data_IF_170930903771
#
_entry.id   IF_170930903771
#
_cell.length_a   1.000
_cell.length_b   1.000
_cell.length_c   1.000
_cell.angle_alpha   90.00
_cell.angle_beta   90.00
_cell.angle_gamma   90.00
#
_symmetry.space_group_name_H-M   'P 1'
#
loop_
_entity.id
_entity.type
_entity.pdbx_description
1 polymer ?
#
# COMPACT_ATOMS: atom_id res chain seq x y z
N UNK A 1 11.04 -8.97 -1.24
CA UNK A 1 11.05 -7.28 -0.85
C UNK A 1 12.11 -6.71 -1.31
N UNK A 2 11.71 -6.34 -2.87
CA UNK A 2 13.29 -6.25 -3.47
C UNK A 2 13.91 -4.35 -3.54
N UNK A 3 12.81 -3.26 -3.10
CA UNK A 3 13.20 -2.13 -2.20
C UNK A 3 14.67 -1.77 -1.50
N UNK A 4 15.12 -2.65 -0.83
CA UNK A 4 15.53 -2.51 0.47
C UNK A 4 17.35 -2.59 -0.52
N UNK A 5 17.19 -2.89 -1.95
CA UNK A 5 18.86 -3.24 -2.43
C UNK A 5 19.18 -1.87 -2.91
N UNK A 6 20.25 -1.60 -2.24
CA UNK A 6 20.89 -0.05 -2.24
C UNK A 6 22.13 -0.78 -3.41
N UNK A 7 23.03 0.23 -4.18
CA UNK A 7 24.29 0.47 -4.31
C UNK A 7 25.36 0.90 -3.82
N UNK A 8 26.01 0.58 -3.11
CA UNK A 8 27.36 1.94 -2.42
C UNK A 8 28.06 2.73 -3.38
N UNK A 9 28.22 3.96 -3.21
CA UNK A 9 28.80 4.60 -4.16
C UNK A 9 29.90 5.49 -3.22
N UNK A 10 31.38 5.20 -2.95
CA UNK A 10 32.09 4.85 -2.43
C UNK A 10 32.84 6.17 -2.70
N UNK A 11 33.16 6.91 -1.65
CA UNK A 11 33.05 8.48 -2.10
C UNK A 11 34.65 8.49 -0.94
N UNK A 12 34.56 9.17 0.44
CA UNK A 12 36.19 8.57 1.18
C UNK A 12 35.57 7.24 1.79
N UNK A 13 34.88 6.63 1.94
CA UNK A 13 34.75 4.86 2.78
C UNK A 13 35.43 5.16 3.95
N UNK A 14 35.15 6.60 5.14
CA UNK A 14 35.11 7.21 6.15
C UNK A 14 33.38 6.49 7.11
N UNK A 15 32.22 6.74 6.17
CA UNK A 15 31.75 6.68 6.71
C UNK A 15 31.03 4.80 6.75
N UNK A 16 31.62 4.33 6.12
CA UNK A 16 31.12 2.66 5.54
C UNK A 16 32.19 1.64 6.81
N UNK A 17 31.74 1.68 7.92
CA UNK A 17 32.72 1.17 8.70
C UNK A 17 32.86 -0.58 8.43
N UNK A 18 34.07 -1.37 8.73
CA UNK A 18 33.97 -2.58 7.90
C UNK A 18 33.49 -3.23 9.30
N UNK A 19 32.38 -4.55 8.55
CA UNK A 19 31.71 -5.42 9.06
C UNK A 19 32.94 -6.42 9.25
N UNK A 20 33.93 -6.36 10.46
CA UNK A 20 35.27 -6.91 10.94
C UNK A 20 34.46 -8.74 11.16
N UNK A 21 33.63 -9.04 10.85
CA UNK A 21 33.04 -10.44 11.35
C UNK A 21 33.20 -11.40 10.23
N UNK A 22 33.64 -11.05 9.31
CA UNK A 22 33.99 -12.22 8.47
C UNK A 22 35.44 -12.63 8.21
N UNK A 23 36.55 -12.48 9.13
CA UNK A 23 37.73 -12.66 8.88
C UNK A 23 38.14 -13.68 10.04
N UNK A 24 37.63 -14.74 9.66
CA UNK A 24 38.60 -15.75 10.70
C UNK A 24 40.08 -15.76 10.47
N UNK A 25 40.52 -15.32 11.82
CA UNK A 25 42.04 -15.16 12.49
C UNK A 25 43.10 -15.49 11.61
N UNK A 26 43.50 -14.87 10.91
CA UNK A 26 45.57 -14.97 10.93
C UNK A 26 45.75 -13.84 9.81
N UNK A 27 44.97 -12.20 10.06
CA UNK A 27 45.99 -11.06 9.61
C UNK A 27 46.98 -10.56 10.44
N UNK A 28 47.88 -10.34 10.61
CA UNK A 28 49.25 -10.05 11.69
C UNK A 28 49.72 -8.38 11.55
N UNK A 29 48.21 -7.80 10.60
CA UNK A 29 48.54 -6.24 10.30
C UNK A 29 47.52 -5.67 11.58
N UNK A 30 47.55 -4.19 11.63
CA UNK A 30 46.50 -3.63 12.13
C UNK A 30 45.12 -3.71 10.91
N UNK A 31 44.02 -4.55 11.65
CA UNK A 31 42.58 -4.51 11.01
C UNK A 31 42.19 -3.26 10.71
N UNK A 32 42.11 -3.13 9.07
CA UNK A 32 40.97 -2.16 8.60
C UNK A 32 40.03 -1.99 9.69
N UNK A 33 39.61 -0.51 9.72
CA UNK A 33 38.29 0.07 10.72
C UNK A 33 36.83 0.68 9.94
N UNK A 34 37.79 0.54 8.42
CA UNK A 34 36.92 1.60 7.63
C UNK A 34 37.19 1.22 6.27
N UNK A 35 36.09 1.39 5.49
CA UNK A 35 36.34 1.40 3.80
C UNK A 35 37.49 1.98 3.47
N UNK A 36 37.85 3.15 3.55
CA UNK A 36 38.95 3.78 3.82
C UNK A 36 40.05 3.26 4.03
N UNK A 37 40.16 2.82 4.84
CA UNK A 37 41.63 1.93 5.29
C UNK A 37 42.21 1.00 4.00
N UNK A 38 40.67 0.18 2.92
CA UNK A 38 40.72 -0.20 2.16
C UNK A 38 41.10 0.29 0.63
N UNK A 39 41.10 1.79 0.27
CA UNK A 39 41.43 2.91 -0.59
C UNK A 39 42.72 3.28 -0.72
N UNK A 40 43.45 3.51 -1.53
CA UNK A 40 44.67 4.38 -2.03
C UNK A 40 43.80 5.60 -2.19
N UNK A 41 44.34 6.84 -1.20
CA UNK A 41 43.35 8.01 -1.82
C UNK A 41 44.32 9.28 -2.61
N UNK A 42 45.58 8.39 -2.81
CA UNK A 42 46.33 9.16 -3.71
C UNK A 42 45.80 8.84 -4.86
N UNK A 43 45.19 7.57 -5.20
CA UNK A 43 45.00 7.02 -6.46
C UNK A 43 43.73 7.25 -7.08
N UNK A 44 42.79 7.09 -5.67
CA UNK A 44 41.44 6.83 -5.84
C UNK A 44 41.03 5.32 -6.01
N UNK A 45 41.61 4.51 -5.69
CA UNK A 45 41.70 2.73 -6.27
C UNK A 45 41.52 1.79 -5.12
N UNK A 46 41.27 0.53 -5.01
CA UNK A 46 40.80 -0.13 -4.03
C UNK A 46 42.62 -0.79 -4.15
N UNK A 47 43.01 -0.97 -2.31
CA UNK A 47 44.53 -1.59 -2.46
C UNK A 47 43.92 -3.57 -2.50
N UNK A 48 44.59 -3.93 -3.80
CA UNK A 48 44.03 -5.53 -4.39
C UNK A 48 44.71 -6.58 -2.99
N UNK A 49 46.44 -6.01 -2.63
CA UNK A 49 46.67 -7.32 -1.84
C UNK A 49 46.33 -7.10 -0.57
N UNK A 50 45.36 -6.18 -0.46
CA UNK A 50 44.46 -6.04 1.64
C UNK A 50 43.81 -6.39 1.28
N UNK A 51 42.22 -6.85 -0.05
CA UNK A 51 41.49 -7.00 0.20
C UNK A 51 41.39 -8.14 -0.04
N UNK A 52 42.46 -8.94 -1.03
CA UNK A 52 42.69 -10.60 -1.25
C UNK A 52 42.93 -11.28 0.00
N UNK A 53 43.97 -10.83 0.92
CA UNK A 53 44.12 -11.00 2.51
C UNK A 53 42.71 -11.26 3.11
N UNK A 54 41.84 -10.14 2.67
CA UNK A 54 41.16 -10.28 3.97
C UNK A 54 39.90 -11.06 4.01
N UNK A 55 39.05 -10.74 2.22
CA UNK A 55 37.47 -11.29 1.76
C UNK A 55 38.28 -13.02 0.99
N UNK A 56 37.67 -13.68 1.03
CA UNK A 56 37.36 -14.67 0.07
C UNK A 56 37.13 -14.38 -1.59
N UNK A 57 37.15 -14.97 -2.59
CA UNK A 57 37.68 -14.49 -4.05
C UNK A 57 36.29 -13.92 -4.59
N UNK A 58 35.40 -14.43 -4.36
CA UNK A 58 33.72 -14.08 -4.56
C UNK A 58 33.77 -12.80 -3.86
N UNK A 59 33.77 -12.15 -2.59
CA UNK A 59 33.33 -11.25 -2.17
C UNK A 59 34.70 -10.15 -2.47
N UNK A 60 35.88 -10.15 -2.82
CA UNK A 60 37.06 -9.28 -3.66
C UNK A 60 36.61 -8.65 -4.74
N UNK A 61 35.60 -10.03 -6.07
CA UNK A 61 35.47 -9.60 -6.82
C UNK A 61 34.21 -8.48 -6.89
N UNK A 62 33.48 -8.60 -5.83
CA UNK A 62 32.17 -7.70 -5.52
C UNK A 62 32.64 -6.59 -5.10
N UNK A 63 33.62 -6.21 -4.40
CA UNK A 63 33.80 -5.53 -3.86
C UNK A 63 34.71 -4.39 -4.67
N UNK A 64 35.64 -4.76 -5.31
CA UNK A 64 36.66 -4.60 -6.58
C UNK A 64 35.70 -3.92 -7.85
N UNK A 65 34.67 -4.23 -7.93
CA UNK A 65 33.62 -3.81 -8.95
C UNK A 65 33.02 -2.79 -8.75
N UNK A 66 32.83 -1.88 -7.28
CA UNK A 66 32.72 -0.91 -7.06
C UNK A 66 33.25 0.18 -7.26
N UNK A 67 32.41 1.45 -7.83
CA UNK A 67 33.24 2.31 -8.49
C UNK A 67 33.85 3.10 -7.16
N UNK A 68 34.71 3.21 -7.01
CA UNK A 68 35.31 4.60 -6.24
C UNK A 68 35.57 6.23 -6.73
N UNK A 69 35.19 7.18 -5.95
CA UNK A 69 35.52 8.38 -6.59
C UNK A 69 36.96 8.73 -6.57
N UNK A 70 37.63 8.80 -7.94
CA UNK A 70 38.70 9.42 -8.64
C UNK A 70 39.02 10.94 -7.46
N UNK A 71 38.41 11.88 -7.22
CA UNK A 71 38.51 12.95 -6.59
C UNK A 71 38.47 12.95 -5.13
N UNK A 72 38.07 11.60 -4.45
CA UNK A 72 38.73 11.57 -2.97
C UNK A 72 38.17 12.57 -1.61
N UNK A 73 36.52 13.32 -2.09
CA UNK A 73 36.44 14.72 -1.81
C UNK A 73 35.07 14.63 -1.67
N UNK A 74 34.24 13.58 -1.92
CA UNK A 74 32.86 13.23 -1.73
C UNK A 74 32.33 12.37 -0.60
N UNK A 75 31.32 12.25 0.54
CA UNK A 75 31.04 11.61 0.96
C UNK A 75 30.27 10.27 0.62
N UNK A 76 30.24 9.50 1.42
CA UNK A 76 29.79 7.93 0.79
C UNK A 76 27.96 8.29 0.38
N UNK A 77 27.32 7.53 -0.41
CA UNK A 77 26.57 7.53 -1.04
C UNK A 77 25.89 6.46 -0.83
N UNK A 78 24.52 6.06 -0.24
CA UNK A 78 24.01 5.35 -0.70
C UNK A 78 23.15 4.99 -2.17
N UNK A 79 22.83 4.32 -2.96
CA UNK A 79 22.25 4.52 -4.21
C UNK A 79 21.37 3.73 -4.63
N UNK A 80 20.22 4.33 -4.93
CA UNK A 80 18.77 2.70 -4.71
C UNK A 80 19.08 2.53 -6.16
N UNK A 81 19.21 1.17 -6.21
CA UNK A 81 19.21 0.36 -7.78
C UNK A 81 18.34 0.59 -8.71
N UNK A 82 17.03 1.08 -8.38
CA UNK A 82 15.84 1.27 -9.53
C UNK A 82 16.02 2.90 -10.11
N UNK A 83 16.75 3.63 -9.62
CA UNK A 83 16.52 5.08 -10.02
C UNK A 83 18.24 5.67 -11.20
N UNK A 84 18.09 5.83 -11.84
CA UNK A 84 19.43 6.01 -12.96
C UNK A 84 20.12 7.39 -12.17
N UNK A 85 19.64 7.98 -11.34
CA UNK A 85 20.29 9.13 -10.30
C UNK A 85 20.73 8.51 -9.04
N UNK A 86 20.25 7.40 -8.65
CA UNK A 86 20.42 6.98 -7.74
C UNK A 86 19.57 7.29 -6.04
N UNK A 87 18.79 8.08 -6.82
CA UNK A 87 17.38 8.47 -5.70
C UNK A 87 16.35 7.50 -5.34
N UNK A 88 15.51 7.83 -3.97
CA UNK A 88 14.66 6.97 -3.66
C UNK A 88 14.00 8.09 -4.00
N UNK A 89 12.91 7.46 -5.05
CA UNK A 89 11.38 7.68 -5.30
C UNK A 89 10.31 7.18 -5.03
N UNK A 90 9.39 7.66 -3.92
CA UNK A 90 8.24 7.09 -3.76
C UNK A 90 7.37 6.64 -4.56
N UNK A 91 7.17 7.63 -5.53
CA UNK A 91 6.06 6.61 -7.10
C UNK A 91 6.96 5.95 -7.79
N UNK A 92 7.87 5.91 -7.67
CA UNK A 92 8.61 4.63 -8.40
C UNK A 92 8.47 3.24 -7.82
N UNK A 93 8.83 3.96 -6.41
CA UNK A 93 8.44 2.46 -5.43
C UNK A 93 7.35 1.68 -5.32
N UNK A 94 6.33 2.75 -5.29
CA UNK A 94 5.22 2.53 -5.08
C UNK A 94 4.74 1.27 -6.83
N UNK A 95 4.83 2.20 -7.81
CA UNK A 95 4.77 1.62 -9.28
C UNK A 95 5.21 -0.42 -8.89
N UNK A 96 6.75 -0.16 -8.71
CA UNK A 96 7.53 -1.27 -8.65
C UNK A 96 6.33 -2.56 -7.40
N UNK A 97 6.46 -2.17 -6.64
CA UNK A 97 5.64 -2.69 -5.73
C UNK A 97 4.43 -3.23 -6.29
N UNK A 98 3.55 -2.55 -7.08
CA UNK A 98 2.22 -2.62 -7.49
C UNK A 98 2.54 -3.79 -8.95
N UNK A 99 3.54 -4.10 -9.75
CA UNK A 99 4.59 -5.08 -10.36
C UNK A 99 4.62 -5.88 -9.93
N UNK A 100 4.93 -6.06 -8.61
CA UNK A 100 5.89 -7.53 -8.09
C UNK A 100 3.98 -8.14 -7.49
N UNK A 101 3.26 -7.06 -7.07
CA UNK A 101 1.66 -7.89 -6.24
C UNK A 101 0.88 -8.35 -7.48
N UNK A 102 0.81 -8.02 -8.90
CA UNK A 102 0.41 -8.58 -9.62
C UNK A 102 0.88 -9.84 -10.28
N UNK A 103 2.38 -10.17 -10.44
CA UNK A 103 3.48 -11.05 -10.38
C UNK A 103 2.72 -11.84 -9.67
N UNK A 104 2.78 -11.88 -8.20
CA UNK A 104 2.74 -12.52 -7.52
C UNK A 104 1.53 -13.14 -7.01
N UNK A 105 0.49 -12.39 -6.92
CA UNK A 105 -1.13 -12.51 -7.50
C UNK A 105 -2.00 -12.72 -8.36
N UNK A 106 -1.84 -13.23 -9.59
CA UNK A 106 -2.34 -13.43 -10.81
C UNK A 106 -3.77 -13.09 -10.75
N UNK A 107 -4.04 -14.16 -10.18
CA UNK A 107 -5.97 -13.89 -9.66
C UNK A 107 -6.55 -13.13 -8.83
N UNK A 108 -5.88 -11.52 -8.12
CA UNK A 108 -5.97 -10.76 -7.97
C UNK A 108 -7.36 -10.19 -9.12
N UNK A 109 -8.22 -10.10 -8.76
CA UNK A 109 -9.32 -9.68 -10.06
C UNK A 109 -8.87 -8.36 -10.43
N UNK A 110 -9.40 -8.56 -11.44
CA UNK A 110 -9.14 -7.46 -12.49
C UNK A 110 -9.51 -5.86 -11.32
N UNK A 111 -8.41 -5.42 -10.71
CA UNK A 111 -8.87 -4.03 -10.39
C UNK A 111 -8.66 -3.06 -11.59
N UNK A 112 -10.50 -2.62 -11.22
CA UNK A 112 -10.52 -1.51 -12.43
C UNK A 112 -10.10 -0.70 -12.23
N UNK A 113 -8.76 -0.30 -13.94
CA UNK A 113 -8.44 1.04 -14.07
C UNK A 113 -9.07 1.66 -14.43
N UNK A 114 -8.34 3.10 -13.39
CA UNK A 114 -9.77 4.14 -13.00
C UNK A 114 -8.88 5.07 -13.98
N UNK A 115 -9.41 5.75 -14.94
CA UNK A 115 -8.49 6.32 -15.54
C UNK A 115 -8.44 8.21 -14.66
N UNK A 116 -7.18 8.55 -15.42
CA UNK A 116 -6.96 10.02 -14.88
C UNK A 116 -8.05 11.18 -14.69
N UNK A 117 -8.54 10.85 -15.83
CA UNK A 117 -9.20 12.00 -16.20
C UNK A 117 -10.45 11.84 -15.12
N UNK A 118 -10.48 10.87 -14.35
CA UNK A 118 -11.75 10.66 -13.28
C UNK A 118 -11.38 10.97 -11.62
N UNK A 119 -10.01 10.65 -12.08
CA UNK A 119 -9.67 11.26 -10.57
C UNK A 119 -9.51 12.36 -10.57
N UNK A 120 -9.27 13.60 -11.58
CA UNK A 120 -8.83 14.48 -11.58
C UNK A 120 -10.72 15.14 -11.80
N UNK A 121 -11.63 14.94 -11.81
CA UNK A 121 -13.23 15.17 -12.00
C UNK A 121 -13.56 15.05 -10.29
N UNK A 122 -12.76 13.87 -9.59
CA UNK A 122 -12.94 13.87 -7.98
C UNK A 122 -12.62 14.69 -6.90
N UNK A 123 -11.85 15.13 -7.53
CA UNK A 123 -10.83 16.11 -6.95
C UNK A 123 -11.23 17.46 -7.43
N UNK A 124 -11.65 17.33 -8.08
CA UNK A 124 -12.08 18.99 -8.98
C UNK A 124 -13.88 19.21 -8.00
N UNK A 125 -14.81 18.09 -7.69
CA UNK A 125 -15.61 18.52 -7.02
C UNK A 125 -15.68 19.11 -5.33
N UNK A 126 -16.06 19.78 -4.67
CA UNK A 126 -15.73 20.79 -3.93
C UNK A 126 -16.36 20.39 -2.69
N UNK A 127 -16.52 18.55 -2.41
CA UNK A 127 -17.17 17.61 -1.44
C UNK A 127 -15.78 17.76 -0.43
N UNK A 128 -16.88 17.46 0.79
CA UNK A 128 -16.24 17.18 2.22
C UNK A 128 -15.00 16.06 1.88
N UNK A 129 -13.64 16.32 2.62
CA UNK A 129 -12.98 15.17 2.83
C UNK A 129 -13.53 13.75 2.93
N UNK A 130 -14.00 13.76 3.72
CA UNK A 130 -14.64 12.16 3.95
C UNK A 130 -15.22 11.70 2.91
N UNK A 131 -16.22 12.43 2.06
CA UNK A 131 -16.73 11.68 0.63
C UNK A 131 -15.99 11.11 0.13
N UNK A 132 -14.91 12.42 -0.63
CA UNK A 132 -13.64 11.88 -1.47
C UNK A 132 -12.77 10.61 -1.06
N UNK A 133 -12.72 10.99 0.59
CA UNK A 133 -11.40 9.47 0.94
C UNK A 133 -12.52 7.92 0.73
N UNK A 134 -13.96 8.53 0.89
CA UNK A 134 -15.30 7.31 0.41
C UNK A 134 -15.18 6.49 -0.42
N UNK A 135 -15.32 7.63 -1.68
CA UNK A 135 -15.28 6.94 -3.04
C UNK A 135 -13.63 6.68 -3.41
N UNK A 136 -12.57 7.22 -3.30
CA UNK A 136 -11.45 6.72 -3.44
C UNK A 136 -11.25 5.29 -3.12
N UNK A 137 -11.84 4.86 -1.44
CA UNK A 137 -11.67 3.52 -1.30
C UNK A 137 -12.44 2.71 -1.75
N UNK A 138 -13.63 2.89 -2.48
CA UNK A 138 -14.48 2.16 -2.90
C UNK A 138 -14.55 2.01 -4.37
N UNK A 139 -13.32 2.57 -5.07
CA UNK A 139 -12.91 2.79 -6.09
C UNK A 139 -11.81 1.85 -6.49
N UNK A 140 -11.09 1.45 -5.26
CA UNK A 140 -9.98 0.85 -4.79
C UNK A 140 -10.40 -0.05 -4.34
N UNK A 141 -11.83 -0.67 -3.86
CA UNK A 141 -11.96 -1.73 -3.44
C UNK A 141 -11.08 -2.12 -2.09
N UNK A 142 -10.80 -0.92 -1.71
CA UNK A 142 -10.22 -0.87 -0.22
C UNK A 142 -10.74 -0.28 0.69
N UNK A 143 -12.25 -0.17 1.00
CA UNK A 143 -13.51 -0.47 2.14
C UNK A 143 -13.63 -2.08 2.47
N UNK A 144 -13.55 -1.72 4.33
CA UNK A 144 -13.22 -2.68 4.99
C UNK A 144 -14.26 -3.57 4.82
N UNK A 145 -14.88 -4.20 3.40
CA UNK A 145 -15.78 -5.00 4.03
C UNK A 145 -14.98 -6.40 4.57
N UNK A 146 -15.85 -7.27 4.88
CA UNK A 146 -15.73 -8.73 5.46
C UNK A 146 -14.55 -9.51 4.38
N UNK A 147 -15.48 -9.47 3.08
CA UNK A 147 -14.46 -10.08 2.16
C UNK A 147 -13.00 -9.39 1.55
N UNK A 148 -13.01 -8.13 2.17
CA UNK A 148 -11.83 -7.34 2.15
C UNK A 148 -10.81 -7.25 3.32
N UNK A 149 -11.42 -7.34 4.82
CA UNK A 149 -10.78 -7.96 5.54
C UNK A 149 -10.20 -9.62 6.32
N UNK A 150 -11.13 -10.55 5.12
CA UNK A 150 -10.67 -11.84 5.39
C UNK A 150 -9.13 -11.94 4.55
N UNK A 151 -9.72 -11.63 2.98
CA UNK A 151 -8.88 -11.47 1.99
C UNK A 151 -7.02 -10.96 2.77
N UNK A 152 -6.93 -9.78 4.00
CA UNK A 152 -5.70 -9.51 4.53
C UNK A 152 -5.62 -10.58 5.93
N UNK A 153 -6.16 -11.76 6.19
CA UNK A 153 -6.26 -12.82 7.18
C UNK A 153 -6.51 -12.01 7.99
N UNK A 154 -7.61 -11.30 8.52
CA UNK A 154 -8.47 -11.19 9.61
C UNK A 154 -9.53 -11.43 10.19
N UNK A 155 -9.79 -12.61 10.59
CA UNK A 155 -10.73 -13.58 10.73
C UNK A 155 -12.12 -12.53 11.54
N UNK A 156 -13.02 -12.85 10.58
CA UNK A 156 -14.08 -11.99 10.46
C UNK A 156 -15.39 -12.75 9.60
N UNK A 157 -16.84 -12.72 10.31
CA UNK A 157 -17.67 -13.64 9.59
C UNK A 157 -17.96 -13.21 8.38
N UNK A 158 -18.06 -13.92 7.47
CA UNK A 158 -18.43 -13.44 5.69
C UNK A 158 -19.53 -12.91 5.57
N UNK A 159 -20.50 -13.31 5.98
CA UNK A 159 -21.86 -12.97 5.54
C UNK A 159 -22.36 -11.04 5.57
N UNK A 160 -22.81 -10.94 4.70
CA UNK A 160 -23.26 -9.49 4.39
C UNK A 160 -23.96 -9.28 6.18
N UNK A 161 -24.00 -8.45 6.99
CA UNK A 161 -24.38 -7.89 8.13
C UNK A 161 -25.88 -7.66 7.92
N UNK A 162 -26.55 -6.99 7.01
CA UNK A 162 -27.83 -6.56 6.51
C UNK A 162 -28.48 -7.59 6.35
N UNK A 163 -28.49 -8.35 5.31
CA UNK A 163 -29.03 -9.68 4.97
C UNK A 163 -28.68 -11.05 5.37
N UNK A 164 -27.61 -10.99 6.09
CA UNK A 164 -27.33 -12.30 6.33
C UNK A 164 -27.33 -13.72 5.34
N UNK A 165 -27.29 -13.44 4.30
CA UNK A 165 -27.36 -14.36 2.83
C UNK A 165 -26.51 -14.34 2.17
N UNK A 166 -25.15 -13.86 1.93
CA UNK A 166 -24.22 -13.71 1.04
C UNK A 166 -23.21 -12.90 1.56
N UNK A 167 -21.78 -13.06 0.74
CA UNK A 167 -20.75 -12.58 1.40
C UNK A 167 -20.90 -10.80 1.42
N UNK A 168 -20.50 -10.25 2.39
CA UNK A 168 -20.51 -9.04 2.11
C UNK A 168 -19.13 -8.85 1.53
N UNK A 169 -19.44 -7.71 0.24
CA UNK A 169 -18.49 -7.54 -1.12
C UNK A 169 -18.87 -6.23 -1.02
N UNK A 170 -18.22 -5.41 -1.78
CA UNK A 170 -18.48 -3.58 -1.93
C UNK A 170 -19.85 -3.92 -3.13
N UNK A 171 -19.79 -4.57 -4.02
CA UNK A 171 -20.96 -4.63 -5.11
C UNK A 171 -22.07 -5.45 -4.11
N UNK A 172 -22.10 -6.06 -2.97
CA UNK A 172 -23.27 -6.82 -2.79
C UNK A 172 -23.95 -5.73 -1.92
N UNK A 173 -22.91 -5.11 -0.77
CA UNK A 173 -23.27 -4.12 -0.22
C UNK A 173 -24.29 -2.88 -0.73
N UNK A 174 -23.78 -2.58 -1.55
CA UNK A 174 -23.86 -1.24 -2.29
C UNK A 174 -25.03 -1.98 -3.64
N UNK A 175 -24.95 -2.99 -4.06
CA UNK A 175 -26.26 -2.79 -5.47
C UNK A 175 -27.06 -4.33 -5.43
N UNK A 176 -26.47 -5.14 -4.72
CA UNK A 176 -26.83 -6.54 -4.78
C UNK A 176 -27.70 -7.02 -3.32
N UNK A 177 -27.15 -6.19 -2.47
CA UNK A 177 -27.97 -6.47 -0.75
C UNK A 177 -29.53 -6.24 -1.03
N UNK A 178 -30.25 -7.07 -0.50
CA UNK A 178 -31.88 -6.36 -0.25
C UNK A 178 -32.04 -5.35 0.09
N UNK A 179 -31.29 -4.78 1.42
CA UNK A 179 -31.31 -3.69 2.19
C UNK A 179 -31.24 -2.72 0.64
N UNK A 180 -29.99 -2.85 -0.08
CA UNK A 180 -29.44 -1.54 -0.94
C UNK A 180 -30.54 -1.51 -1.90
N UNK A 181 -31.15 -2.76 -2.42
CA UNK A 181 -32.26 -2.70 -3.52
C UNK A 181 -32.99 -1.43 -2.91
N UNK A 182 -34.00 -2.13 -2.10
CA UNK A 182 -35.16 -1.13 -2.01
C UNK A 182 -34.58 0.30 -1.25
N UNK A 183 -33.31 0.52 -1.07
CA UNK A 183 -33.25 2.08 -1.16
C UNK A 183 -33.02 2.90 -2.40
N UNK A 184 -32.04 1.86 -3.04
CA UNK A 184 -32.21 2.38 -4.14
C UNK A 184 -33.51 2.76 -5.07
N UNK A 185 -34.61 1.65 -4.85
CA UNK A 185 -35.82 2.01 -5.31
C UNK A 185 -36.35 3.03 -4.86
N UNK A 186 -36.33 3.39 -3.50
CA UNK A 186 -36.92 4.21 -3.22
C UNK A 186 -36.41 5.42 -2.86
N UNK A 187 -35.03 5.94 -3.78
CA UNK A 187 -34.65 7.02 -4.26
C UNK A 187 -34.93 7.93 -5.35
N UNK A 188 -34.66 9.08 -5.50
CA UNK A 188 -35.31 9.94 -6.48
C UNK A 188 -34.73 9.76 -7.82
N UNK A 189 -33.50 8.99 -7.75
CA UNK A 189 -33.22 7.96 -9.12
C UNK A 189 -33.90 6.41 -9.21
N UNK A 190 -34.47 6.27 -8.65
CA UNK A 190 -35.33 5.06 -8.50
C UNK A 190 -35.06 3.49 -9.36
N UNK A 191 -33.26 3.54 -9.63
CA UNK A 191 -32.64 2.60 -9.55
C UNK A 191 -33.24 1.70 -9.50
N UNK A 192 -33.48 0.63 -10.78
CA UNK A 192 -33.57 -0.99 -10.48
C UNK A 192 -32.71 -1.32 -10.37
N UNK A 193 -31.45 -2.24 -9.21
CA UNK A 193 -30.24 -2.75 -8.84
C UNK A 193 -30.38 -4.34 -9.83
N UNK A 194 -31.71 -4.68 -9.96
CA UNK A 194 -32.02 -6.51 -9.60
C UNK A 194 -31.44 -6.58 -11.36
N UNK A 195 -31.38 -4.88 -12.15
CA UNK A 195 -31.12 -5.23 -13.26
C UNK A 195 -29.65 -5.58 -13.53
N UNK A 196 -28.25 -4.81 -12.68
CA UNK A 196 -27.00 -4.98 -12.74
C UNK A 196 -26.55 -6.40 -11.91
N UNK A 197 -26.95 -7.39 -12.15
CA UNK A 197 -26.30 -8.56 -11.56
C UNK A 197 -24.87 -8.79 -11.99
N UNK A 198 -24.31 -8.71 -12.86
CA UNK A 198 -22.79 -8.50 -13.60
C UNK A 198 -22.02 -7.47 -13.61
N UNK A 199 -22.75 -6.01 -12.78
CA UNK A 199 -21.68 -5.10 -12.91
C UNK A 199 -21.30 -4.87 -11.28
N UNK A 200 -20.14 -4.25 -11.45
CA UNK A 200 -19.30 -3.98 -10.19
C UNK A 200 -20.14 -2.92 -10.14
N UNK A 201 -20.01 -2.25 -8.81
CA UNK A 201 -20.25 -0.82 -8.19
C UNK A 201 -19.27 -0.19 -8.08
N UNK A 202 -17.52 -0.59 -8.50
CA UNK A 202 -16.49 0.47 -9.29
C UNK A 202 -17.21 1.03 -10.86
N UNK A 203 -17.87 -0.02 -11.70
CA UNK A 203 -18.02 0.29 -13.13
C UNK A 203 -18.87 0.99 -13.29
N UNK A 204 -19.90 1.00 -12.35
CA UNK A 204 -21.64 1.57 -12.20
C UNK A 204 -21.20 2.73 -12.09
N UNK A 205 -20.06 3.01 -10.89
CA UNK A 205 -19.25 4.13 -10.46
C UNK A 205 -18.99 4.99 -11.57
N UNK A 206 -17.99 4.61 -12.58
CA UNK A 206 -17.12 4.63 -13.35
C UNK A 206 -18.20 5.42 -14.53
N UNK A 207 -18.94 4.58 -15.27
CA UNK A 207 -20.10 4.35 -16.02
C UNK A 207 -21.16 6.40 -15.82
N UNK A 208 -21.05 6.07 -14.01
CA UNK A 208 -22.48 7.52 -14.09
C UNK A 208 -21.69 8.78 -13.97
N UNK A 209 -20.16 8.46 -13.63
CA UNK A 209 -19.17 9.84 -13.24
C UNK A 209 -18.84 9.80 -14.53
N UNK A 210 -18.92 9.44 -16.08
CA UNK A 210 -18.82 9.92 -17.08
C UNK A 210 -19.83 10.61 -17.63
N UNK A 211 -21.28 10.24 -17.13
CA UNK A 211 -22.16 11.02 -18.08
C UNK A 211 -23.21 11.99 -17.71
N UNK A 212 -22.99 12.52 -16.28
CA UNK A 212 -23.28 13.94 -15.53
C UNK A 212 -22.40 14.18 -14.70
N UNK A 213 -22.16 15.96 -14.39
CA UNK A 213 -21.71 16.70 -13.21
C UNK A 213 -22.86 16.71 -11.91
N UNK A 214 -23.95 16.64 -12.35
CA UNK A 214 -24.68 16.97 -11.20
C UNK A 214 -25.56 15.93 -10.71
N UNK A 215 -25.54 15.38 -11.30
CA UNK A 215 -25.99 13.92 -10.87
C UNK A 215 -24.98 13.29 -9.63
N UNK A 216 -23.68 13.50 -9.83
CA UNK A 216 -22.97 13.59 -9.08
C UNK A 216 -23.26 13.51 -7.24
N UNK A 217 -23.60 14.95 -7.13
CA UNK A 217 -23.71 15.37 -5.83
C UNK A 217 -25.28 14.61 -5.24
N UNK A 218 -26.20 14.72 -6.27
CA UNK A 218 -27.51 13.86 -6.09
C UNK A 218 -27.01 12.33 -5.25
N UNK A 219 -26.56 11.64 -6.29
CA UNK A 219 -26.09 10.28 -6.27
C UNK A 219 -25.52 10.27 -4.58
N UNK A 220 -24.51 10.82 -4.73
CA UNK A 220 -22.91 10.40 -3.53
C UNK A 220 -23.86 11.09 -2.40
N UNK A 221 -24.72 11.97 -1.90
CA UNK A 221 -25.03 12.88 -1.02
C UNK A 221 -26.67 11.41 -0.62
N UNK A 222 -27.36 10.90 -1.59
CA UNK A 222 -28.40 10.42 -0.82
C UNK A 222 -27.56 8.84 -0.64
N UNK A 223 -26.38 8.29 -1.48
CA UNK A 223 -25.37 7.42 -0.98
C UNK A 223 -24.91 7.24 0.09
N UNK A 224 -24.97 9.07 0.51
CA UNK A 224 -24.31 9.10 2.15
C UNK A 224 -25.33 9.25 3.07
N UNK A 225 -26.56 9.49 2.60
CA UNK A 225 -27.49 9.71 3.36
C UNK A 225 -28.11 8.19 3.99
N UNK A 226 -27.00 7.20 2.91
CA UNK A 226 -27.83 5.57 3.27
C UNK A 226 -26.82 5.05 3.85
N UNK A 227 -25.38 5.87 3.28
CA UNK A 227 -24.32 5.18 4.50
C UNK A 227 -24.56 5.77 5.69
N UNK A 228 -25.46 7.04 6.20
CA UNK A 228 -25.47 7.48 7.54
C UNK A 228 -26.80 7.19 8.07
N UNK A 229 -27.62 6.76 7.57
CA UNK A 229 -29.12 5.20 7.81
C UNK A 229 -28.11 4.12 8.19
N UNK A 230 -27.39 3.54 7.44
CA UNK A 230 -26.13 2.71 8.41
C UNK A 230 -25.09 2.94 8.55
N UNK A 231 -25.18 4.40 9.36
CA UNK A 231 -24.37 5.25 10.62
C UNK A 231 -24.61 4.00 11.89
N UNK A 232 -25.11 3.06 11.84
CA UNK A 232 -25.07 2.21 13.04
C UNK A 232 -23.85 1.36 12.64
N UNK A 233 -23.61 0.69 11.69
CA UNK A 233 -22.72 -0.12 10.89
C UNK A 233 -21.41 0.58 11.25
N UNK A 234 -21.30 1.73 10.95
CA UNK A 234 -20.25 2.80 10.94
C UNK A 234 -19.39 3.11 11.85
N UNK A 235 -20.33 3.37 13.22
CA UNK A 235 -19.64 3.15 14.86
C UNK A 235 -18.71 2.43 14.57
N UNK A 236 -18.65 1.35 14.12
CA UNK A 236 -17.58 0.55 14.33
C UNK A 236 -16.18 0.83 13.98
N UNK A 237 -16.14 1.95 12.68
CA UNK A 237 -14.85 2.26 12.24
C UNK A 237 -14.71 3.35 12.19
N UNK A 238 -15.37 4.54 13.16
CA UNK A 238 -14.86 5.42 13.26
C UNK A 238 -14.37 5.94 14.50
N UNK A 239 -14.19 4.83 15.07
CA UNK A 239 -13.72 4.84 16.48
C UNK A 239 -11.75 5.11 16.49
N UNK A 240 -11.19 6.04 16.83
CA UNK A 240 -9.71 6.07 16.37
C UNK A 240 -9.12 5.08 17.15
N UNK A 241 -8.44 4.10 16.61
CA UNK A 241 -7.66 2.54 16.89
C UNK A 241 -6.55 3.09 17.63
N UNK A 242 -6.53 4.07 18.64
CA UNK A 242 -5.41 4.26 19.53
C UNK A 242 -5.77 4.60 21.25
N UNK A 243 -6.57 3.56 21.68
CA UNK A 243 -6.73 3.35 22.84
C UNK A 243 -8.08 1.65 22.89
N UNK A 244 -7.37 0.67 22.79
CA UNK A 244 -7.56 -0.45 23.01
C UNK A 244 -7.13 -1.76 23.10
N UNK A 245 -6.29 -2.04 23.62
CA UNK A 245 -5.30 -3.38 23.83
C UNK A 245 -6.16 -4.89 23.43
N UNK A 246 -6.01 -5.58 24.21
CA UNK A 246 -6.56 -6.85 23.40
C UNK A 246 -7.12 -7.01 24.95
N UNK A 247 -8.69 -7.67 24.29
CA UNK A 247 -9.67 -8.16 25.52
C UNK A 247 -10.95 -7.52 25.53
N UNK A 248 -11.72 -8.22 25.35
CA UNK A 248 -12.92 -7.43 25.80
C UNK A 248 -13.95 -7.15 24.65
N UNK A 249 -13.93 -7.48 23.77
CA UNK A 249 -15.39 -7.37 23.14
C UNK A 249 -16.76 -7.88 23.00
N UNK A 250 -17.11 -8.26 24.68
CA UNK A 250 -18.00 -9.24 25.29
C UNK A 250 -18.88 -7.97 25.76
N UNK A 251 -19.57 -7.24 25.95
CA UNK A 251 -20.59 -5.91 26.65
C UNK A 251 -21.62 -5.14 25.93
N UNK A 252 -21.66 -5.66 24.56
CA UNK A 252 -22.51 -4.44 23.42
C UNK A 252 -23.60 -5.96 23.36
N UNK A 253 -23.39 -6.93 23.87
CA UNK A 253 -24.63 -8.22 23.57
C UNK A 253 -25.46 -8.49 24.88
N UNK A 254 -25.61 -7.76 25.63
CA UNK A 254 -26.23 -8.20 26.82
C UNK A 254 -27.77 -6.91 27.51
N UNK A 255 -27.67 -6.54 26.36
CA UNK A 255 -29.38 -5.28 26.61
C UNK A 255 -30.07 -5.14 25.76
N UNK A 256 -30.15 -6.32 24.26
CA UNK A 256 -31.32 -6.13 23.30
C UNK A 256 -31.78 -7.61 23.35
N UNK A 257 -32.25 -8.57 24.92
CA UNK A 257 -32.54 -9.31 25.14
C UNK A 257 -33.40 -9.39 26.61
N UNK A 258 -33.58 -8.23 27.37
CA UNK A 258 -34.22 -8.12 28.36
C UNK A 258 -35.02 -6.77 27.92
N UNK A 259 -36.22 -6.91 28.06
CA UNK A 259 -37.22 -5.58 28.42
C UNK A 259 -38.65 -5.62 27.50
N UNK A 260 -39.42 -6.43 27.93
CA UNK A 260 -40.68 -6.60 27.42
C UNK A 260 -41.24 -6.49 25.51
#
# INVERSE_FOLDING_TARGET
>A
MKLKEGKWWIGRGSDIPQLTNLCDNNFSGTAPRTVADLINHSTGAWKPDLLRSLYPHHVYKEIFSLPISKTGCFNDKLLWKHSSFGDFQVHKAYSLLLKDFQVSYPNSGPRVSIPQEVWRLIWRVKLTLKIDTFVWKLLHDSLPTFLNLNSRRINVYRDCPLCNIKVESSTHLFLSCQFARAIWHGSALSIHTSTLNNISVQVLMLIRLGTDKVMWCFAISEAVLQALLLGHYMKLWWKPLSRQGPLVFSKFWYSATAGN
#
